data_IF_671186905739
#
_entry.id   IF_671186905739
#
_cell.length_a   1.000
_cell.length_b   1.000
_cell.length_c   1.000
_cell.angle_alpha   90.00
_cell.angle_beta   90.00
_cell.angle_gamma   90.00
#
_symmetry.space_group_name_H-M   'P 1'
#
loop_
_entity.id
_entity.type
_entity.pdbx_description
1 polymer ?
#
# COMPACT_ATOMS: atom_id res chain seq x y z
N UNK A 1 -8.60 -13.33 16.80
CA UNK A 1 -9.60 -12.88 15.62
C UNK A 1 -9.01 -11.38 15.52
N UNK A 2 -8.43 -10.59 16.48
CA UNK A 2 -7.87 -9.00 15.67
C UNK A 2 -7.22 -8.84 14.76
N UNK A 3 -6.00 -9.95 14.56
CA UNK A 3 -5.45 -10.43 13.45
C UNK A 3 -6.00 -10.40 12.46
N UNK A 4 -6.96 -11.69 12.22
CA UNK A 4 -7.46 -11.67 11.21
C UNK A 4 -8.09 -10.76 10.24
N UNK A 5 -8.82 -9.88 11.01
CA UNK A 5 -9.73 -8.24 10.46
C UNK A 5 -8.59 -7.71 10.34
N UNK A 6 -7.26 -7.38 11.12
CA UNK A 6 -6.54 -6.66 10.11
C UNK A 6 -5.59 -6.84 9.11
N UNK A 7 -5.61 -8.21 9.07
CA UNK A 7 -5.55 -9.23 7.88
C UNK A 7 -5.99 -8.77 6.56
N UNK A 8 -7.15 -9.00 6.61
CA UNK A 8 -7.88 -8.92 5.60
C UNK A 8 -7.96 -7.19 5.19
N UNK A 9 -8.34 -6.35 6.02
CA UNK A 9 -8.18 -4.95 5.74
C UNK A 9 -7.07 -4.46 5.29
N UNK A 10 -6.06 -5.32 5.49
CA UNK A 10 -4.40 -5.14 4.26
C UNK A 10 -4.67 -5.62 3.38
N UNK A 11 -4.88 -7.22 3.17
CA UNK A 11 -5.27 -7.45 1.88
C UNK A 11 -5.87 -6.61 0.82
N UNK A 12 -7.23 -6.05 1.33
CA UNK A 12 -7.74 -5.25 0.26
C UNK A 12 -7.12 -3.76 0.31
N UNK A 13 -6.35 -3.36 1.22
CA UNK A 13 -5.91 -2.10 1.05
C UNK A 13 -4.89 -2.42 -0.59
N UNK A 14 -4.14 -3.86 -0.07
CA UNK A 14 -2.66 -4.31 -0.97
C UNK A 14 -3.49 -4.48 -2.49
N UNK A 15 -4.62 -5.24 -2.59
CA UNK A 15 -5.32 -4.95 -3.75
C UNK A 15 -5.95 -3.72 -4.21
N UNK A 16 -6.07 -3.29 -3.78
CA UNK A 16 -6.92 -1.91 -4.16
C UNK A 16 -5.31 -0.98 -4.85
N UNK A 17 -4.32 -1.00 -4.19
CA UNK A 17 -2.68 -0.49 -4.18
C UNK A 17 -2.06 -0.84 -5.61
N UNK A 18 -2.41 -2.39 -5.94
CA UNK A 18 -1.65 -3.39 -6.85
C UNK A 18 -2.25 -3.13 -8.12
N UNK A 19 -3.63 -2.62 -7.71
CA UNK A 19 -4.56 -2.37 -9.36
C UNK A 19 -5.00 -1.16 -9.89
N UNK A 20 -4.62 -0.20 -8.56
CA UNK A 20 -4.85 1.12 -9.07
C UNK A 20 -4.03 2.00 -8.13
N UNK A 21 -2.23 1.85 -8.77
CA UNK A 21 -1.74 2.62 -7.90
C UNK A 21 -1.54 3.83 -8.30
N UNK A 22 -1.67 4.92 -7.11
CA UNK A 22 -1.95 6.24 -6.96
C UNK A 22 -0.89 6.37 -8.09
N UNK A 23 -0.46 7.39 -9.07
CA UNK A 23 0.25 7.29 -10.34
C UNK A 23 0.93 9.34 -10.11
N UNK A 24 0.59 9.61 -9.12
CA UNK A 24 0.50 11.33 -8.88
C UNK A 24 0.87 11.22 -7.54
N UNK A 25 1.63 12.28 -7.03
CA UNK A 25 1.47 13.07 -5.31
C UNK A 25 0.15 12.68 -5.12
N UNK A 26 -0.29 12.59 -4.49
CA UNK A 26 -1.81 12.81 -4.08
C UNK A 26 -2.24 12.65 -2.58
N UNK A 27 -2.79 13.91 -1.71
CA UNK A 27 -2.70 13.89 0.06
C UNK A 27 -4.13 12.72 0.22
N UNK A 28 -4.97 12.85 -0.55
CA UNK A 28 -5.98 11.70 -0.52
C UNK A 28 -5.77 10.28 -0.23
N UNK A 29 -5.06 9.91 -1.01
CA UNK A 29 -4.90 8.09 -1.01
C UNK A 29 -3.01 7.95 -1.71
N UNK A 30 -2.71 6.59 -1.02
CA UNK A 30 -1.58 6.55 -1.37
C UNK A 30 -0.63 6.60 -0.38
N UNK A 31 0.64 5.38 -0.41
CA UNK A 31 1.67 5.30 0.58
C UNK A 31 2.59 6.71 0.68
N UNK A 32 2.66 7.28 1.62
CA UNK A 32 3.15 8.86 1.91
C UNK A 32 4.07 8.63 2.78
N UNK A 33 5.64 8.85 2.04
CA UNK A 33 6.57 8.79 3.18
C UNK A 33 7.56 10.30 2.78
N UNK A 34 8.56 10.65 3.39
CA UNK A 34 9.33 11.90 3.54
C UNK A 34 9.93 11.63 1.68
N UNK A 35 10.54 10.55 1.87
CA UNK A 35 11.05 10.40 0.21
C UNK A 35 10.30 10.01 -0.84
N UNK A 36 9.39 9.35 -1.38
CA UNK A 36 8.16 9.23 -1.65
C UNK A 36 7.51 10.54 -2.47
N UNK A 37 7.17 11.46 -1.37
CA UNK A 37 6.92 12.53 -2.08
C UNK A 37 7.63 13.90 -3.18
N UNK A 38 9.04 13.19 -3.23
CA UNK A 38 10.09 14.01 -3.36
C UNK A 38 9.77 14.42 -4.88
N UNK A 39 9.26 13.58 -5.71
CA UNK A 39 8.89 13.68 -6.88
C UNK A 39 7.98 12.23 -7.63
N UNK A 40 7.23 12.40 -8.70
CA UNK A 40 6.52 11.36 -9.06
C UNK A 40 7.34 9.89 -9.34
N UNK A 41 8.42 9.98 -10.03
CA UNK A 41 9.18 9.02 -10.22
C UNK A 41 9.60 7.79 -8.45
N UNK A 42 9.79 8.84 -7.66
CA UNK A 42 10.11 8.02 -6.01
C UNK A 42 8.33 8.28 -5.91
N UNK A 43 7.47 8.84 -5.91
CA UNK A 43 5.93 8.25 -5.39
C UNK A 43 5.35 7.20 -6.29
N UNK A 44 6.00 6.72 -7.62
CA UNK A 44 5.47 5.54 -8.00
C UNK A 44 6.01 4.40 -7.42
N UNK A 45 7.10 4.07 -7.54
CA UNK A 45 7.80 3.54 -6.90
C UNK A 45 7.77 3.11 -5.34
N UNK A 46 7.79 4.24 -4.50
CA UNK A 46 7.06 3.82 -3.41
C UNK A 46 5.50 3.25 -3.49
N UNK A 47 4.54 3.34 -4.26
CA UNK A 47 2.96 2.54 -4.58
C UNK A 47 3.39 1.15 -4.43
N UNK A 48 4.09 1.01 -5.62
CA UNK A 48 4.43 -0.31 -6.06
C UNK A 48 5.18 -1.52 -4.76
N UNK A 49 5.47 -0.73 -4.42
CA UNK A 49 6.56 -1.20 -2.92
C UNK A 49 5.73 -1.21 -1.92
N UNK A 50 4.69 -0.46 -1.69
CA UNK A 50 3.79 -0.48 -0.64
C UNK A 50 2.29 -1.77 -0.48
N UNK A 51 2.21 -1.66 -1.77
CA UNK A 51 1.17 -2.39 -2.51
C UNK A 51 1.73 -4.35 -1.84
N UNK A 52 2.75 -4.43 -2.64
CA UNK A 52 3.30 -5.78 -2.24
C UNK A 52 3.60 -6.21 -0.62
N UNK A 53 3.97 -5.36 0.09
CA UNK A 53 3.84 -4.94 1.73
C UNK A 53 2.62 -5.02 2.30
N UNK A 54 1.97 -4.21 1.78
CA UNK A 54 0.34 -4.37 1.71
C UNK A 54 0.01 -5.88 1.99
N UNK A 55 0.05 -6.12 1.01
CA UNK A 55 -0.42 -7.91 0.22
C UNK A 55 0.46 -8.76 1.40
N UNK A 56 1.96 -9.24 1.45
CA UNK A 56 2.54 -9.56 2.39
C UNK A 56 2.19 -10.20 3.90
N UNK A 57 1.98 -8.57 4.57
CA UNK A 57 1.62 -8.48 5.95
C UNK A 57 0.05 -8.74 5.78
N UNK A 58 -0.51 -8.29 5.28
CA UNK A 58 -1.90 -9.05 5.24
C UNK A 58 -2.22 -10.52 4.80
N UNK A 59 -1.12 -11.02 4.14
CA UNK A 59 -1.42 -12.62 3.84
C UNK A 59 -0.61 -13.03 4.99
N UNK A 60 -0.08 -12.88 6.00
CA UNK A 60 0.80 -13.67 7.24
C UNK A 60 0.21 -13.15 8.08
N UNK A 61 -0.35 -12.03 8.90
CA UNK A 61 -1.87 -11.58 9.44
C UNK A 61 -3.11 -12.59 9.44
N UNK A 62 -3.24 -13.00 8.16
CA UNK A 62 -4.75 -13.45 8.09
C UNK A 62 -4.79 -15.33 8.16
N UNK A 63 -3.55 -15.55 8.11
CA UNK A 63 -3.10 -16.89 8.00
C UNK A 63 -2.71 -17.04 9.61
#
# INVERSE_FOLDING_TARGET
MIFLVIGMIFLLIGVIFFIFPSKKINFIYGYRSFLAKQNDIYWRYAQKISSRYFLLFGALMTL
#
